data_IF_802416340939
#
_entry.id   IF_802416340939
#
_cell.length_a   1.000
_cell.length_b   1.000
_cell.length_c   1.000
_cell.angle_alpha   90.00
_cell.angle_beta   90.00
_cell.angle_gamma   90.00
#
_symmetry.space_group_name_H-M   'P 1'
#
loop_
_entity.id
_entity.type
_entity.pdbx_description
1 polymer ?
#
# COMPACT_ATOMS: atom_id res chain seq x y z
N UNK A 1 8.77 -9.08 6.15
CA UNK A 1 7.75 -9.19 5.07
C UNK A 1 6.99 -10.20 5.75
N UNK A 2 7.71 -11.56 6.02
CA UNK A 2 6.82 -12.81 6.65
C UNK A 2 6.38 -12.54 8.13
N UNK A 3 7.02 -11.80 9.08
CA UNK A 3 6.25 -11.38 10.21
C UNK A 3 5.35 -10.47 9.94
N UNK A 4 5.36 -9.58 9.61
CA UNK A 4 3.74 -9.03 9.12
C UNK A 4 2.74 -9.87 8.70
N UNK A 5 3.03 -10.09 7.74
CA UNK A 5 2.13 -10.65 6.86
C UNK A 5 1.08 -12.15 7.89
N UNK A 6 2.23 -12.90 8.88
CA UNK A 6 1.62 -13.75 9.54
C UNK A 6 1.45 -12.91 10.80
N UNK A 7 1.54 -12.03 11.31
CA UNK A 7 0.53 -10.27 12.60
C UNK A 7 -0.57 -10.05 12.09
N UNK A 8 -0.84 -9.14 10.90
CA UNK A 8 -1.82 -9.40 10.03
C UNK A 8 -2.79 -10.50 9.60
N UNK A 9 -2.58 -11.71 9.58
CA UNK A 9 -3.15 -12.29 9.08
C UNK A 9 -3.66 -13.15 10.74
N UNK A 10 -3.17 -13.36 11.77
CA UNK A 10 -3.50 -13.14 12.80
C UNK A 10 -3.84 -12.19 13.68
N UNK A 11 -3.99 -10.92 13.63
CA UNK A 11 -5.01 -10.09 14.06
C UNK A 11 -6.26 -10.16 13.53
N UNK A 12 -6.49 -10.17 12.33
CA UNK A 12 -7.52 -9.63 11.13
C UNK A 12 -8.45 -11.30 11.31
N UNK A 13 -7.80 -12.17 11.68
CA UNK A 13 -8.69 -13.65 11.55
C UNK A 13 -7.96 -14.20 9.95
N UNK A 14 -7.27 -13.73 9.50
CA UNK A 14 -7.43 -13.93 7.89
C UNK A 14 -5.87 -14.89 7.27
N UNK A 15 -6.21 -15.81 5.70
CA UNK A 15 -5.28 -16.26 5.57
C UNK A 15 -3.93 -15.88 5.32
N UNK A 16 -2.61 -16.21 5.88
CA UNK A 16 -1.20 -15.42 4.85
C UNK A 16 -1.36 -14.58 3.50
N UNK A 17 -2.02 -15.98 2.81
CA UNK A 17 -2.10 -15.61 1.62
C UNK A 17 -2.55 -14.50 0.97
N UNK A 18 -4.10 -14.10 1.88
CA UNK A 18 -5.06 -13.06 1.99
C UNK A 18 -4.48 -12.05 2.57
N UNK A 19 -3.40 -11.62 3.62
CA UNK A 19 -2.86 -10.32 4.53
C UNK A 19 -2.05 -10.34 3.29
N UNK A 20 -0.86 -11.43 2.99
CA UNK A 20 -0.22 -10.64 1.47
C UNK A 20 -0.75 -10.07 0.38
N UNK A 21 -1.84 -10.59 -0.14
CA UNK A 21 -2.87 -9.81 -1.46
C UNK A 21 -3.10 -8.57 -0.79
N UNK A 22 -3.82 -8.26 0.82
CA UNK A 22 -3.86 -7.36 0.78
C UNK A 22 -2.87 -5.94 1.29
N UNK A 23 -1.57 -6.64 1.46
CA UNK A 23 -0.31 -5.49 1.58
C UNK A 23 0.02 -5.11 -0.17
N UNK A 24 -0.19 -5.95 -0.66
CA UNK A 24 0.26 -5.91 -2.29
C UNK A 24 -0.96 -4.87 -2.97
N UNK A 25 -1.79 -5.23 -2.84
CA UNK A 25 -2.64 -4.14 -3.51
C UNK A 25 -2.94 -2.75 -2.51
N UNK A 26 -2.86 -2.51 -1.05
CA UNK A 26 -2.74 -1.49 -1.08
C UNK A 26 -1.57 -0.94 -0.89
N UNK A 27 -0.50 -1.43 -1.31
CA UNK A 27 1.05 -1.16 -1.69
C UNK A 27 1.01 -0.46 -3.78
N UNK A 28 -0.39 -0.85 -4.46
CA UNK A 28 -0.17 -0.83 -5.70
C UNK A 28 -1.23 0.58 -5.49
N UNK A 29 -2.39 0.96 -4.82
CA UNK A 29 -2.84 1.76 -4.69
C UNK A 29 -2.07 3.07 -4.01
N UNK A 30 -1.20 3.31 -3.36
CA UNK A 30 0.09 3.87 -2.97
C UNK A 30 0.87 4.42 -3.91
N UNK A 31 1.46 3.27 -4.67
CA UNK A 31 2.44 3.60 -6.01
C UNK A 31 1.27 4.57 -7.35
N UNK A 32 -0.01 3.64 -7.36
CA UNK A 32 -1.00 4.96 -8.40
C UNK A 32 -1.26 6.41 -7.80
N UNK A 33 -1.13 6.30 -6.76
CA UNK A 33 -1.77 7.39 -6.06
C UNK A 33 -0.15 8.62 -6.18
N UNK A 34 0.57 8.08 -6.37
CA UNK A 34 1.78 8.86 -6.48
C UNK A 34 2.17 9.47 -7.44
N UNK A 35 2.96 10.15 -7.86
CA UNK A 35 3.60 10.70 -9.29
C UNK A 35 4.18 9.83 -9.55
N UNK A 36 4.54 9.35 -11.19
CA UNK A 36 4.72 8.85 -11.71
C UNK A 36 6.53 8.34 -11.54
N UNK A 37 7.25 9.51 -11.42
CA UNK A 37 8.77 9.62 -10.91
C UNK A 37 8.55 8.92 -9.64
N UNK A 38 7.51 9.69 -8.50
CA UNK A 38 8.04 8.68 -7.06
C UNK A 38 7.47 6.93 -6.98
N UNK A 39 6.57 6.74 -7.70
CA UNK A 39 6.12 5.39 -7.82
C UNK A 39 7.47 4.38 -8.49
N UNK A 40 7.89 5.59 -9.80
CA UNK A 40 9.22 4.66 -10.17
C UNK A 40 10.93 4.77 -9.32
N UNK A 41 10.24 5.31 -9.06
CA UNK A 41 12.08 5.66 -7.61
C UNK A 41 11.27 4.41 -6.24
N UNK A 42 9.98 4.05 -5.81
CA UNK A 42 9.45 3.25 -5.42
C UNK A 42 9.93 1.93 -5.59
N UNK A 43 9.16 1.88 -7.21
CA UNK A 43 9.43 0.08 -7.17
C UNK A 43 11.01 0.07 -7.33
N UNK A 44 11.86 0.54 -7.82
CA UNK A 44 13.55 0.98 -7.69
C UNK A 44 13.82 0.30 -6.39
N UNK A 45 13.52 1.15 -5.47
CA UNK A 45 13.63 0.84 -3.82
C UNK A 45 13.16 -0.22 -3.06
N UNK A 46 11.97 -1.11 -3.92
CA UNK A 46 11.40 -2.04 -3.47
C UNK A 46 11.78 -3.28 -3.40
N UNK A 47 11.71 -4.04 -2.18
CA UNK A 47 12.62 -5.69 -2.32
C UNK A 47 12.02 -6.08 -3.49
N UNK A 48 12.64 -6.73 -4.61
CA UNK A 48 12.74 -7.50 -5.98
C UNK A 48 11.32 -8.58 -5.80
N UNK A 49 11.24 -8.87 -4.23
CA UNK A 49 10.06 -10.01 -4.06
C UNK A 49 8.93 -9.08 -4.20
N UNK A 50 8.41 -7.74 -3.82
CA UNK A 50 7.72 -7.39 -3.82
C UNK A 50 7.28 -6.77 -5.32
N UNK A 51 8.47 -6.08 -5.71
CA UNK A 51 8.82 -5.51 -7.22
C UNK A 51 7.83 -6.97 -8.52
N UNK A 52 8.56 -8.15 -8.69
CA UNK A 52 8.23 -9.64 -9.24
C UNK A 52 6.75 -9.48 -8.63
N UNK A 53 5.78 -8.96 -7.73
CA UNK A 53 3.90 -9.15 -8.08
C UNK A 53 3.55 -8.53 -9.02
N UNK A 54 4.51 -7.10 -9.77
CA UNK A 54 3.35 -6.46 -10.54
C UNK A 54 4.09 -7.31 -11.85
N UNK A 55 3.07 -7.03 -12.59
CA UNK A 55 3.04 -7.25 -13.90
C UNK A 55 3.56 -6.43 -15.24
N UNK A 56 4.04 -6.60 -16.10
CA UNK A 56 4.45 -5.45 -16.85
C UNK A 56 3.63 -4.36 -17.09
N UNK A 57 2.28 -4.49 -17.72
CA UNK A 57 1.27 -3.26 -17.56
C UNK A 57 1.06 -2.62 -16.10
N UNK A 58 1.30 -3.46 -15.09
CA UNK A 58 0.76 -2.93 -14.06
C UNK A 58 2.13 -1.85 -13.52
N UNK A 59 3.32 -1.97 -13.77
CA UNK A 59 4.42 -1.20 -14.04
C UNK A 59 4.31 -0.35 -14.37
N UNK A 60 4.00 -0.28 -15.96
CA UNK A 60 3.50 0.46 -16.72
C UNK A 60 2.63 1.86 -16.41
N UNK A 61 1.47 1.12 -15.99
CA UNK A 61 0.65 2.41 -15.73
C UNK A 61 0.90 2.80 -13.95
N UNK A 62 1.87 1.75 -13.59
CA UNK A 62 2.65 3.01 -12.04
C UNK A 62 3.34 3.96 -12.29
N UNK A 63 4.11 4.42 -13.90
CA UNK A 63 5.03 5.14 -14.26
C UNK A 63 4.30 5.78 -15.10
N UNK A 64 3.23 5.97 -15.57
CA UNK A 64 2.95 6.84 -16.77
C UNK A 64 1.41 7.59 -16.31
N UNK A 65 0.94 7.42 -15.06
CA UNK A 65 -0.39 7.94 -14.95
C UNK A 65 -0.97 7.73 -13.48
N UNK A 66 -1.19 8.80 -12.83
CA UNK A 66 -1.34 9.46 -11.48
C UNK A 66 -2.89 8.80 -10.96
N UNK A 67 -3.59 8.32 -10.16
CA UNK A 67 -4.91 8.11 -10.43
C UNK A 67 -5.08 8.64 -8.79
N UNK A 68 -6.17 9.51 -9.26
CA UNK A 68 -6.78 10.08 -7.58
C UNK A 68 -7.39 8.98 -6.82
N UNK A 69 -6.79 8.32 -6.00
CA UNK A 69 -7.76 7.56 -4.92
C UNK A 69 -8.05 8.00 -3.66
N UNK A 70 -8.62 7.53 -2.91
CA UNK A 70 -9.03 8.11 -1.52
C UNK A 70 -9.45 6.79 -0.60
N UNK A 71 -9.69 6.99 0.64
CA UNK A 71 -9.29 5.45 1.71
C UNK A 71 -10.63 5.22 1.34
N UNK A 72 -11.75 5.40 0.74
CA UNK A 72 -13.03 4.24 0.84
C UNK A 72 -12.86 3.60 -0.23
N UNK A 73 -11.26 3.89 -1.33
CA UNK A 73 -11.58 2.86 -2.67
C UNK A 73 -10.76 1.71 -1.80
N UNK A 74 -9.62 1.97 -1.07
CA UNK A 74 -8.99 1.08 -0.43
C UNK A 74 -9.62 0.79 0.52
N UNK A 75 -10.38 1.09 1.50
CA UNK A 75 -11.32 0.02 1.89
C UNK A 75 -12.23 -1.24 0.98
N UNK A 76 -12.47 -0.32 0.34
CA UNK A 76 -13.16 -1.30 -0.44
C UNK A 76 -12.53 -1.86 -1.28
N UNK A 77 -11.02 -1.90 -1.60
CA UNK A 77 -10.84 -3.23 -1.99
C UNK A 77 -9.86 -4.11 -1.25
N UNK A 78 -9.57 -3.66 0.14
CA UNK A 78 -9.20 -4.37 1.05
C UNK A 78 -10.74 -5.37 1.67
N UNK A 79 -11.59 -4.95 1.60
CA UNK A 79 -12.87 -5.74 1.77
C UNK A 79 -13.01 -6.63 0.70
N UNK A 80 -13.18 -6.70 -0.96
CA UNK A 80 -12.99 -7.57 -1.82
C UNK A 80 -11.70 -8.89 -1.58
N UNK A 81 -10.41 -7.85 -1.07
CA UNK A 81 -9.72 -9.28 -1.07
C UNK A 81 -9.79 -9.97 0.12
N UNK A 82 -10.23 -9.39 1.46
CA UNK A 82 -10.10 -10.47 2.97
C UNK A 82 -11.58 -10.91 3.05
N UNK A 83 -12.77 -10.44 2.19
CA UNK A 83 -14.35 -10.44 2.54
C UNK A 83 -14.42 -10.20 4.02
N UNK A 84 -14.10 -9.01 4.24
CA UNK A 84 -14.27 -8.67 5.70
C UNK A 84 -15.07 -7.98 5.77
N UNK A 85 -16.54 -7.49 6.40
CA UNK A 85 -17.64 -6.85 5.93
C UNK A 85 -17.91 -6.20 7.46
N UNK A 86 -16.87 -5.86 8.31
CA UNK A 86 -16.67 -5.36 9.09
C UNK A 86 -16.07 -3.88 9.08
N UNK A 87 -16.60 -2.91 9.10
CA UNK A 87 -15.83 -1.67 8.64
C UNK A 87 -15.28 -1.17 9.61
N UNK A 88 -14.94 -1.30 11.20
CA UNK A 88 -13.89 -0.72 11.68
C UNK A 88 -12.79 -2.18 11.41
N UNK A 89 -13.07 -3.18 11.47
CA UNK A 89 -11.66 -4.11 10.78
C UNK A 89 -11.42 -3.32 10.01
N UNK A 90 -11.98 -3.48 8.76
CA UNK A 90 -11.32 -2.85 7.69
C UNK A 90 -10.50 -1.85 7.73
N UNK A 91 -10.53 -0.77 8.47
CA UNK A 91 -10.12 0.60 8.87
C UNK A 91 -9.16 0.13 9.85
N UNK A 92 -9.18 -0.49 10.14
CA UNK A 92 -7.75 -1.26 11.16
C UNK A 92 -6.86 -1.63 10.72
N UNK A 93 -6.87 -2.43 9.44
CA UNK A 93 -6.36 -3.51 8.70
C UNK A 93 -5.91 -2.41 7.65
N UNK A 94 -6.48 -1.11 7.05
CA UNK A 94 -6.34 -0.51 6.17
C UNK A 94 -4.86 0.68 7.19
N UNK A 95 -5.10 1.04 8.26
CA UNK A 95 -3.85 1.73 9.22
C UNK A 95 -2.95 1.20 9.01
N UNK A 96 -3.07 -0.37 9.27
CA UNK A 96 -1.69 -1.56 9.64
C UNK A 96 -0.76 -2.09 8.34
N UNK A 97 -1.61 -1.96 7.76
CA UNK A 97 -1.17 -2.21 6.14
C UNK A 97 -0.50 -0.64 5.34
N UNK A 98 -1.01 0.22 5.88
CA UNK A 98 -0.31 1.57 5.49
C UNK A 98 0.90 1.93 6.34
N UNK A 99 1.55 1.74 8.04
CA UNK A 99 1.88 1.64 8.23
C UNK A 99 3.33 0.39 8.58
N UNK A 100 2.94 -0.50 7.58
CA UNK A 100 3.82 -1.65 7.03
C UNK A 100 4.49 -1.10 5.78
N UNK A 101 3.89 -0.49 5.06
CA UNK A 101 4.27 0.37 3.82
C UNK A 101 5.34 1.24 4.18
N UNK A 102 4.82 2.53 5.43
CA UNK A 102 5.53 3.28 5.87
C UNK A 102 7.02 2.99 5.95
N UNK A 103 6.64 1.89 7.63
CA UNK A 103 7.86 1.07 7.88
C UNK A 103 8.79 0.63 7.12
N UNK A 104 8.81 -0.27 5.99
CA UNK A 104 9.34 -1.12 4.88
C UNK A 104 9.49 -0.90 3.49
N UNK A 105 9.03 1.07 3.45
CA UNK A 105 9.72 1.26 2.34
C UNK A 105 11.18 2.13 2.91
N UNK A 106 11.75 1.25 2.57
CA UNK A 106 13.66 1.57 2.41
C UNK A 106 14.28 2.75 1.45
N UNK A 107 13.19 3.86 1.13
CA UNK A 107 12.98 4.56 -0.02
C UNK A 107 14.81 5.17 0.25
N UNK A 108 15.62 4.92 -0.48
CA UNK A 108 16.66 5.19 -0.89
C UNK A 108 16.90 6.69 -1.94
N UNK A 109 16.03 7.53 -1.58
CA UNK A 109 15.79 8.79 -2.28
C UNK A 109 16.45 9.46 -2.81
N UNK A 110 17.83 8.90 -3.51
CA UNK A 110 18.77 10.10 -4.32
C UNK A 110 18.27 11.71 -4.23
N UNK A 111 16.70 12.10 -4.44
CA UNK A 111 16.70 13.41 -3.63
C UNK A 111 14.99 13.66 -2.87
N UNK A 112 14.94 13.80 -1.67
CA UNK A 112 13.55 13.72 -0.32
C UNK A 112 12.75 14.65 -1.16
N UNK A 113 12.45 15.02 -2.06
CA UNK A 113 11.08 15.03 -2.85
C UNK A 113 10.48 14.22 -2.61
N UNK A 114 10.37 12.86 -3.52
CA UNK A 114 9.89 11.92 -3.70
C UNK A 114 9.55 11.06 -2.11
N UNK A 115 10.15 11.45 -1.72
CA UNK A 115 10.28 10.35 0.36
C UNK A 115 8.57 11.29 0.49
N UNK A 116 8.64 13.05 0.69
CA UNK A 116 7.83 13.98 0.93
C UNK A 116 6.71 13.24 0.18
N UNK A 117 6.38 13.15 -0.67
CA UNK A 117 5.33 13.43 -2.05
C UNK A 117 4.53 11.61 -1.29
N UNK A 118 5.61 10.56 -1.16
CA UNK A 118 4.95 8.82 -0.82
C UNK A 118 4.10 9.76 0.52
N UNK A 119 4.55 10.27 1.23
CA UNK A 119 4.46 10.46 3.16
C UNK A 119 2.68 10.85 2.62
N UNK A 120 3.23 12.30 1.66
CA UNK A 120 1.78 12.69 1.29
C UNK A 120 0.23 11.77 1.03
N UNK A 121 1.00 10.88 -0.08
CA UNK A 121 -0.21 10.08 -1.12
C UNK A 121 -0.48 8.78 0.62
N UNK A 122 0.31 8.29 1.34
CA UNK A 122 0.54 7.01 2.62
C UNK A 122 -0.72 8.45 3.64
N UNK A 123 -0.30 9.43 3.90
CA UNK A 123 -1.34 10.45 4.69
C UNK A 123 -2.71 10.76 3.77
N UNK A 124 -3.13 11.18 3.47
CA UNK A 124 -3.97 11.30 2.22
C UNK A 124 -5.11 9.33 2.74
N UNK A 125 -4.03 8.71 2.75
CA UNK A 125 -5.07 7.35 2.96
C UNK A 125 -5.60 6.65 4.26
N UNK A 126 -4.60 7.22 5.03
CA UNK A 126 -5.24 7.24 6.17
C UNK A 126 -6.42 8.02 6.95
N UNK A 127 -6.62 7.27 8.33
CA UNK A 127 -8.05 7.84 8.73
C UNK A 127 -7.73 9.24 8.90
N UNK A 128 -8.64 10.16 8.81
CA UNK A 128 -8.73 11.96 8.56
C UNK A 128 -8.68 11.15 10.28
N UNK A 129 -8.25 11.31 11.29
CA UNK A 129 -8.15 11.82 12.40
C UNK A 129 -8.85 13.64 12.36
N UNK A 130 -10.47 13.40 12.60
CA UNK A 130 -11.05 14.75 13.29
C UNK A 130 -10.38 15.02 14.66
N UNK A 131 -9.89 16.71 14.30
CA UNK A 131 -9.26 16.78 15.79
C UNK A 131 -10.07 17.49 16.07
#
# INVERSE_FOLDING_TARGET
MENIIKMLAGSFGIPPQVANLAINAATKMVLQKSSPKTAESLLSSMPKQLVEKFNDDDRKQLVTTQIDLNRYDLIKQLSEITNIKDIDKLDQLADSVLDDIRQNSQINTSDGLDKDELFTALQSLYRKRSL
#
